data_IF_855637933678
#
_entry.id   IF_855637933678
#
_cell.length_a   1.000
_cell.length_b   1.000
_cell.length_c   1.000
_cell.angle_alpha   90.00
_cell.angle_beta   90.00
_cell.angle_gamma   90.00
#
_symmetry.space_group_name_H-M   'P 1'
#
loop_
_entity.id
_entity.type
_entity.pdbx_description
1 polymer ?
#
# COMPACT_ATOMS: atom_id res chain seq x y z
N UNK A 1 36.93 -4.65 -9.94
CA UNK A 1 35.97 -4.80 -9.95
C UNK A 1 35.18 -3.43 -10.53
N UNK A 2 35.03 -3.02 -11.86
CA UNK A 2 34.74 -2.03 -12.65
C UNK A 2 33.37 -1.51 -11.72
N UNK A 3 33.20 0.13 -11.30
CA UNK A 3 32.22 0.55 -11.02
C UNK A 3 31.96 1.46 -12.17
N UNK A 4 30.47 0.98 -12.51
CA UNK A 4 30.40 1.41 -13.64
C UNK A 4 29.32 2.54 -13.51
N UNK A 5 29.72 4.12 -13.99
CA UNK A 5 29.75 5.08 -13.80
C UNK A 5 27.94 4.70 -14.41
N UNK A 6 27.25 5.57 -13.69
CA UNK A 6 25.30 5.60 -14.07
C UNK A 6 25.84 6.56 -15.51
N UNK A 7 26.63 6.91 -16.18
CA UNK A 7 26.85 7.72 -17.03
C UNK A 7 27.31 6.86 -18.22
N UNK A 8 27.15 5.09 -18.13
CA UNK A 8 27.90 4.50 -19.39
C UNK A 8 26.60 4.06 -19.74
N UNK A 9 25.40 3.91 -19.34
CA UNK A 9 24.18 3.67 -19.56
C UNK A 9 24.02 3.58 -21.05
N UNK A 10 23.99 3.42 -22.28
CA UNK A 10 23.74 3.67 -23.34
C UNK A 10 22.27 3.76 -23.58
N UNK A 11 21.59 5.39 -23.84
CA UNK A 11 20.45 5.80 -24.13
C UNK A 11 19.36 4.50 -24.63
N UNK A 12 20.55 3.58 -25.98
CA UNK A 12 19.91 2.41 -26.32
C UNK A 12 19.70 0.76 -25.19
N UNK A 13 19.82 1.42 -24.08
CA UNK A 13 19.48 0.29 -22.90
C UNK A 13 18.58 0.65 -22.34
N UNK A 14 17.89 1.52 -22.50
CA UNK A 14 16.92 2.31 -21.81
C UNK A 14 15.40 2.50 -22.85
N UNK A 15 15.41 1.72 -24.16
CA UNK A 15 14.14 2.06 -25.23
C UNK A 15 13.08 0.87 -24.05
N UNK A 16 12.77 1.38 -23.34
CA UNK A 16 11.33 0.82 -22.55
C UNK A 16 10.72 1.08 -23.64
N UNK A 17 10.12 -0.64 -24.35
CA UNK A 17 8.90 -0.66 -25.06
C UNK A 17 7.68 -0.01 -24.27
N UNK A 18 7.54 0.96 -24.82
CA UNK A 18 5.72 1.43 -24.48
C UNK A 18 4.21 0.59 -24.87
N UNK A 19 4.44 0.00 -24.32
CA UNK A 19 2.95 -1.61 -24.13
C UNK A 19 2.18 -0.80 -23.56
N UNK A 20 0.93 -0.95 -24.01
CA UNK A 20 -0.28 0.06 -23.45
C UNK A 20 -0.55 -0.97 -22.25
N UNK A 21 -0.79 -0.35 -20.96
CA UNK A 21 -1.27 -1.30 -19.92
C UNK A 21 -2.40 -1.91 -20.40
N UNK A 22 -1.88 -3.62 -19.23
CA UNK A 22 -2.37 -4.82 -19.99
C UNK A 22 -3.78 -4.65 -19.16
N UNK A 23 -4.99 -3.44 -19.01
CA UNK A 23 -6.31 -4.16 -18.50
C UNK A 23 -7.31 -4.91 -18.82
N UNK A 24 -6.87 -5.83 -19.57
CA UNK A 24 -7.61 -6.92 -20.40
C UNK A 24 -7.36 -8.01 -19.34
N UNK A 25 -6.22 -7.75 -18.38
CA UNK A 25 -5.93 -8.80 -17.06
C UNK A 25 -6.43 -8.43 -15.95
N UNK A 26 -7.30 -7.15 -15.93
CA UNK A 26 -7.85 -7.90 -14.61
C UNK A 26 -9.55 -8.13 -14.81
N UNK A 27 -10.13 -8.36 -13.64
CA UNK A 27 -11.76 -9.07 -13.92
C UNK A 27 -12.34 -7.73 -14.98
N UNK A 28 -13.32 -8.38 -15.37
CA UNK A 28 -14.34 -7.38 -16.62
C UNK A 28 -14.66 -6.01 -15.55
N UNK A 29 -15.55 -6.51 -13.99
CA UNK A 29 -15.72 -5.75 -13.69
C UNK A 29 -15.45 -4.23 -13.13
N UNK A 30 -13.72 -4.61 -12.75
CA UNK A 30 -12.92 -3.77 -11.97
C UNK A 30 -11.78 -3.35 -13.82
N UNK A 31 -12.04 -4.24 -14.63
CA UNK A 31 -11.42 -3.04 -16.38
C UNK A 31 -12.64 -2.05 -16.21
N UNK A 32 -13.86 -2.34 -16.34
CA UNK A 32 -14.37 -1.42 -16.80
C UNK A 32 -14.37 -0.05 -15.53
N UNK A 33 -14.54 0.02 -14.10
CA UNK A 33 -14.55 1.06 -13.27
C UNK A 33 -12.74 1.63 -13.32
N UNK A 34 -11.66 0.75 -13.82
CA UNK A 34 -10.52 1.57 -14.70
C UNK A 34 -10.63 2.40 -15.17
N UNK A 35 -11.77 1.83 -16.47
CA UNK A 35 -11.73 3.11 -17.73
C UNK A 35 -12.32 3.90 -17.40
N UNK A 36 -13.82 3.93 -16.84
CA UNK A 36 -14.25 4.71 -15.91
C UNK A 36 -13.75 5.98 -15.19
N UNK A 37 -13.05 5.53 -14.29
CA UNK A 37 -12.30 6.43 -13.26
C UNK A 37 -11.17 6.89 -14.15
N UNK A 38 -10.65 6.50 -15.19
CA UNK A 38 -9.63 6.86 -15.38
C UNK A 38 -10.53 8.22 -16.97
N UNK A 39 -11.45 7.73 -17.34
CA UNK A 39 -12.45 9.06 -18.00
C UNK A 39 -12.30 10.02 -17.32
N UNK A 40 -13.45 9.78 -16.19
CA UNK A 40 -14.00 10.95 -15.64
C UNK A 40 -12.68 11.82 -14.80
N UNK A 41 -11.75 11.25 -14.78
CA UNK A 41 -10.53 12.08 -13.54
C UNK A 41 -9.39 12.65 -14.63
N UNK A 42 -9.46 12.17 -15.97
CA UNK A 42 -8.66 13.06 -17.14
C UNK A 42 -7.41 12.42 -16.94
N UNK A 43 -6.90 11.03 -16.02
CA UNK A 43 -5.90 10.44 -16.53
C UNK A 43 -5.45 9.00 -17.49
N UNK A 44 -4.16 9.12 -16.91
CA UNK A 44 -3.80 7.44 -18.11
C UNK A 44 -4.47 6.34 -17.26
N UNK A 45 -4.76 5.55 -18.23
CA UNK A 45 -5.54 4.19 -18.07
C UNK A 45 -4.42 3.58 -16.34
N UNK A 46 -3.03 3.55 -16.89
CA UNK A 46 -2.47 3.17 -15.96
C UNK A 46 -2.43 3.49 -14.88
N UNK A 47 -2.48 5.04 -14.76
CA UNK A 47 -2.72 5.66 -13.07
C UNK A 47 -3.79 5.33 -12.54
N UNK A 48 -5.13 5.24 -12.75
CA UNK A 48 -6.53 4.85 -12.41
C UNK A 48 -5.97 3.13 -12.34
N UNK A 49 -5.35 2.56 -13.08
CA UNK A 49 -5.44 0.70 -13.00
C UNK A 49 -4.52 0.59 -11.92
N UNK A 50 -3.57 1.25 -11.53
CA UNK A 50 -2.71 1.09 -10.20
C UNK A 50 -3.13 1.34 -8.73
N UNK A 51 -4.16 2.23 -8.31
CA UNK A 51 -5.19 2.40 -7.36
C UNK A 51 -5.84 1.35 -7.38
N UNK A 52 -6.66 0.43 -8.19
CA UNK A 52 -7.28 -0.93 -8.32
C UNK A 52 -6.42 -1.96 -8.11
N UNK A 53 -5.11 -1.95 -8.64
CA UNK A 53 -4.40 -2.95 -8.32
C UNK A 53 -4.17 -3.00 -6.68
N UNK A 54 -3.45 -1.46 -6.15
CA UNK A 54 -3.09 -1.73 -4.97
C UNK A 54 -4.09 -1.93 -3.86
N UNK A 55 -5.45 -1.85 -4.43
CA UNK A 55 -6.92 -1.79 -3.54
C UNK A 55 -7.09 -3.49 -3.65
N UNK A 56 -7.15 -4.10 -4.73
CA UNK A 56 -7.13 -5.43 -5.01
C UNK A 56 -6.24 -6.21 -4.07
N UNK A 57 -5.47 -5.66 -3.94
CA UNK A 57 -4.09 -6.41 -3.16
C UNK A 57 -3.99 -6.50 -1.83
N UNK A 58 -4.74 -5.31 -1.44
CA UNK A 58 -4.65 -4.73 -0.05
C UNK A 58 -6.19 -5.74 0.69
N UNK A 59 -7.31 -6.30 -0.38
CA UNK A 59 -8.21 -6.96 -0.04
C UNK A 59 -8.13 -8.76 -0.16
N UNK A 60 -6.79 -8.76 -0.70
CA UNK A 60 -6.16 -10.25 -1.21
C UNK A 60 -5.66 -10.36 0.16
N UNK A 61 -4.84 -9.77 0.70
CA UNK A 61 -3.60 -9.99 1.58
C UNK A 61 -4.09 -11.10 2.90
N UNK A 62 -5.12 -10.37 3.20
CA UNK A 62 -5.91 -11.76 4.09
C UNK A 62 -6.48 -13.18 4.13
N UNK A 63 -6.33 -13.47 2.80
CA UNK A 63 -6.60 -14.50 2.12
C UNK A 63 -5.60 -15.63 1.16
N UNK A 64 -4.75 -14.93 0.90
CA UNK A 64 -3.83 -15.81 0.13
C UNK A 64 -2.53 -15.44 0.70
N UNK A 65 -1.78 -16.08 0.53
CA UNK A 65 -0.04 -15.99 -0.01
C UNK A 65 0.59 -15.56 -0.58
N UNK A 66 1.65 -15.08 -1.30
CA UNK A 66 2.31 -15.02 -2.38
C UNK A 66 3.42 -16.63 -2.43
N UNK A 67 3.20 -16.91 -3.37
CA UNK A 67 4.05 -18.22 -3.83
C UNK A 67 5.71 -17.99 -3.48
N UNK A 68 6.41 -18.88 -2.54
CA UNK A 68 7.71 -19.05 -1.66
C UNK A 68 8.62 -19.95 -2.19
N UNK A 69 9.76 -19.97 -2.00
CA UNK A 69 11.08 -20.45 -2.19
C UNK A 69 11.41 -20.93 -0.71
N UNK A 70 11.24 -20.25 0.13
CA UNK A 70 11.17 -20.75 1.19
C UNK A 70 10.16 -21.59 2.16
N UNK A 71 9.27 -21.59 1.76
CA UNK A 71 8.19 -21.94 2.47
C UNK A 71 7.33 -22.18 1.64
N UNK A 72 6.92 -23.90 1.70
CA UNK A 72 5.98 -24.55 0.99
C UNK A 72 4.14 -23.57 1.09
N UNK A 73 3.93 -23.33 2.32
CA UNK A 73 2.59 -22.60 2.46
C UNK A 73 2.36 -21.06 1.63
N UNK A 74 4.04 -20.90 1.38
CA UNK A 74 4.00 -19.00 0.88
C UNK A 74 4.50 -18.38 2.48
N UNK A 75 4.75 -17.27 1.71
CA UNK A 75 4.48 -15.71 2.47
C UNK A 75 3.04 -14.89 2.60
N UNK A 76 3.17 -13.98 3.51
CA UNK A 76 2.59 -13.05 3.80
C UNK A 76 2.40 -12.38 2.24
N UNK A 77 0.92 -12.49 1.44
CA UNK A 77 1.15 -10.94 -0.03
C UNK A 77 1.50 -9.79 0.45
N UNK A 78 2.27 -9.45 -0.15
CA UNK A 78 2.37 -7.89 -0.57
C UNK A 78 2.43 -7.12 -1.96
N UNK A 79 2.37 -6.19 -1.86
CA UNK A 79 2.63 -5.27 -3.19
C UNK A 79 2.90 -3.75 -2.86
N UNK A 80 3.94 -3.58 -3.38
CA UNK A 80 4.78 -2.08 -3.64
C UNK A 80 4.22 -1.42 -4.87
N UNK A 81 3.57 0.11 -5.13
CA UNK A 81 3.35 0.42 -6.04
C UNK A 81 4.00 1.93 -6.04
N UNK A 82 4.66 2.12 -6.96
CA UNK A 82 4.89 3.43 -7.23
C UNK A 82 4.76 3.84 -8.22
N UNK A 83 3.97 5.47 -8.23
CA UNK A 83 3.10 6.06 -9.58
C UNK A 83 3.97 7.29 -9.41
N UNK A 84 4.67 7.30 -10.16
CA UNK A 84 5.13 8.56 -11.07
C UNK A 84 4.61 9.33 -11.80
N UNK A 85 3.76 10.86 -11.07
CA UNK A 85 2.52 11.13 -11.64
C UNK A 85 2.43 12.69 -11.24
N UNK A 86 1.67 13.76 -12.43
CA UNK A 86 1.78 15.52 -11.83
C UNK A 86 0.87 15.44 -10.31
N UNK A 87 1.30 16.55 -9.58
CA UNK A 87 0.61 16.62 -8.57
C UNK A 87 -0.58 17.49 -9.25
N UNK A 88 -1.52 17.01 -8.19
CA UNK A 88 -2.87 17.86 -8.65
C UNK A 88 -3.08 17.36 -10.05
N UNK A 89 -3.38 16.21 -10.82
CA UNK A 89 -3.85 16.19 -12.08
C UNK A 89 -4.47 14.84 -11.62
N UNK A 90 -5.77 14.59 -10.84
CA UNK A 90 -6.31 13.30 -9.63
C UNK A 90 -5.93 12.14 -9.98
N UNK A 91 -4.65 11.66 -9.46
CA UNK A 91 -4.25 10.41 -9.38
C UNK A 91 -4.81 10.14 -7.59
N UNK A 92 -4.74 11.22 -6.76
CA UNK A 92 -5.32 11.15 -5.52
C UNK A 92 -7.21 10.74 -5.32
N UNK A 93 -7.71 11.34 -6.66
CA UNK A 93 -9.02 11.03 -6.78
C UNK A 93 -9.12 9.59 -7.47
N UNK A 94 -8.52 9.06 -8.36
CA UNK A 94 -8.75 7.97 -8.64
C UNK A 94 -8.56 6.77 -7.55
N UNK A 95 -7.74 6.99 -6.24
CA UNK A 95 -7.18 6.54 -5.14
C UNK A 95 -8.38 6.35 -4.68
N UNK A 96 -9.46 7.27 -4.22
CA UNK A 96 -10.09 7.56 -3.30
C UNK A 96 -11.61 7.25 -4.09
N UNK A 97 -11.46 6.68 -4.97
CA UNK A 97 -12.74 6.08 -5.84
C UNK A 97 -12.83 4.45 -5.69
N UNK A 98 -11.30 4.06 -5.68
CA UNK A 98 -10.76 2.45 -5.13
C UNK A 98 -11.05 2.15 -4.09
N UNK A 99 -10.50 3.03 -3.46
CA UNK A 99 -10.19 2.81 -1.98
C UNK A 99 -11.77 3.23 -1.06
N UNK A 100 -12.63 3.55 -1.89
CA UNK A 100 -14.07 3.74 -0.74
C UNK A 100 -14.71 3.45 -0.21
N UNK A 101 -14.82 2.34 0.01
CA UNK A 101 -15.65 1.17 0.53
C UNK A 101 -14.67 0.69 1.81
N UNK A 102 -13.07 0.78 1.23
CA UNK A 102 -12.25 -0.09 2.57
C UNK A 102 -11.73 0.91 3.67
N UNK A 103 -11.75 2.72 3.28
CA UNK A 103 -12.29 3.83 3.71
C UNK A 103 -13.55 3.39 4.96
N UNK A 104 -14.48 3.46 4.12
CA UNK A 104 -15.75 3.17 5.13
C UNK A 104 -16.11 2.17 6.12
N UNK A 105 -15.01 1.25 5.81
CA UNK A 105 -15.09 0.08 6.81
C UNK A 105 -14.00 0.42 7.66
N UNK A 106 -12.62 0.71 7.36
CA UNK A 106 -11.99 1.27 8.52
C UNK A 106 -12.47 2.26 9.48
N UNK A 107 -13.23 3.17 8.74
CA UNK A 107 -13.85 4.74 9.67
C UNK A 107 -14.69 3.92 10.58
N UNK A 108 -15.54 2.73 9.85
CA UNK A 108 -16.10 2.08 10.96
C UNK A 108 -15.82 1.38 12.49
N UNK A 109 -14.76 0.41 11.88
CA UNK A 109 -13.90 -0.31 12.72
C UNK A 109 -12.94 1.10 13.76
N UNK A 110 -12.68 1.96 13.36
CA UNK A 110 -11.85 3.32 14.10
C UNK A 110 -13.00 4.11 15.32
N UNK A 111 -14.37 3.83 14.65
CA UNK A 111 -15.15 4.73 15.48
C UNK A 111 -15.36 3.63 16.68
N UNK A 112 -15.72 2.61 16.94
CA UNK A 112 -16.48 1.21 17.67
C UNK A 112 -14.98 0.98 18.61
N UNK A 113 -13.41 1.40 18.01
CA UNK A 113 -12.58 1.16 18.95
C UNK A 113 -12.43 3.08 19.52
N UNK A 114 -12.74 3.91 19.16
CA UNK A 114 -12.92 4.75 19.68
C UNK A 114 -13.85 5.28 20.61
N UNK A 115 -14.90 4.43 20.61
CA UNK A 115 -15.70 4.22 22.01
C UNK A 115 -15.52 3.15 22.89
N UNK A 116 -14.46 1.95 22.56
CA UNK A 116 -13.92 1.33 23.62
C UNK A 116 -13.03 1.51 24.25
N UNK A 117 -11.74 2.45 23.50
CA UNK A 117 -10.76 2.98 24.23
C UNK A 117 -11.19 3.93 25.20
N UNK A 118 -12.05 5.17 24.79
CA UNK A 118 -13.08 6.01 25.53
C UNK A 118 -13.32 5.16 26.93
N UNK A 119 -14.23 4.27 26.65
CA UNK A 119 -14.54 3.91 28.17
C UNK A 119 -13.81 3.01 28.75
N UNK A 120 -12.46 2.45 28.36
CA UNK A 120 -11.63 2.14 29.02
C UNK A 120 -10.34 3.18 29.63
N UNK A 121 -10.57 4.09 28.91
CA UNK A 121 -9.75 5.25 29.77
C UNK A 121 -10.51 5.64 30.94
N UNK A 122 -12.15 5.96 30.84
CA UNK A 122 -12.48 6.05 32.18
C UNK A 122 -12.72 5.35 33.41
N UNK A 123 -12.77 4.01 32.61
CA UNK A 123 -12.93 2.75 33.94
C UNK A 123 -11.79 3.03 34.93
N UNK A 124 -12.82 2.52 36.24
CA UNK A 124 -12.36 2.55 37.73
C UNK A 124 -11.03 1.42 37.38
N UNK A 125 -9.73 1.54 38.22
CA UNK A 125 -8.54 0.52 37.67
C UNK A 125 -9.09 -0.83 38.17
N UNK A 126 -9.87 -1.26 38.78
CA UNK A 126 -10.19 -2.05 39.25
C UNK A 126 -10.91 -3.24 38.50
N UNK A 127 -11.88 -2.62 37.79
CA UNK A 127 -12.47 -2.89 36.35
C UNK A 127 -11.49 -2.72 35.12
N UNK A 128 -10.59 -2.35 34.84
CA UNK A 128 -9.75 -2.10 33.83
C UNK A 128 -9.55 -3.22 33.07
N UNK A 129 -9.97 -3.86 32.06
CA UNK A 129 -9.43 -4.70 31.42
C UNK A 129 -8.00 -4.40 30.76
N UNK A 130 -7.67 -5.29 29.68
CA UNK A 130 -7.48 -5.15 28.40
C UNK A 130 -7.10 -3.72 27.78
N UNK A 131 -6.19 -3.46 27.48
CA UNK A 131 -6.14 -1.71 26.87
C UNK A 131 -6.64 -2.46 25.11
N UNK A 132 -7.97 -2.00 24.64
CA UNK A 132 -8.13 -2.23 23.24
C UNK A 132 -6.96 -1.74 22.03
N UNK A 133 -7.21 -2.65 21.29
CA UNK A 133 -6.09 -2.43 20.36
C UNK A 133 -6.14 -1.47 19.13
N UNK A 134 -5.91 -0.68 18.42
CA UNK A 134 -6.70 0.02 17.03
C UNK A 134 -6.38 -0.79 16.03
N UNK A 135 -7.67 -1.04 15.45
CA UNK A 135 -8.04 -1.56 14.59
C UNK A 135 -7.75 -1.51 13.08
N UNK A 136 -6.93 0.04 12.87
CA UNK A 136 -6.31 0.62 11.59
C UNK A 136 -5.75 -0.18 10.71
N UNK A 137 -6.55 -0.16 9.69
CA UNK A 137 -5.81 -1.24 8.75
C UNK A 137 -5.22 -0.08 7.56
N UNK A 138 -5.70 1.08 7.12
CA UNK A 138 -5.17 2.45 6.31
C UNK A 138 -4.11 3.41 6.98
N UNK A 139 -3.31 3.55 6.49
CA UNK A 139 -1.94 3.89 6.83
C UNK A 139 -1.47 5.61 6.24
N UNK A 140 -1.53 6.94 6.18
CA UNK A 140 -1.31 7.66 5.46
C UNK A 140 0.03 8.40 6.02
N UNK A 141 0.72 8.97 5.68
CA UNK A 141 2.23 9.14 6.06
C UNK A 141 2.64 9.12 7.24
N UNK A 142 2.44 7.29 7.71
CA UNK A 142 2.92 6.61 9.52
C UNK A 142 4.52 6.88 8.59
N UNK A 143 5.30 6.58 9.80
CA UNK A 143 6.70 6.05 9.77
C UNK A 143 6.70 4.39 9.53
N UNK A 144 7.73 4.32 9.35
CA UNK A 144 8.08 2.53 8.94
C UNK A 144 8.03 1.74 10.08
N UNK A 145 8.52 2.45 10.91
CA UNK A 145 8.20 1.69 12.67
C UNK A 145 6.95 2.34 13.43
N UNK A 146 6.31 2.69 12.99
CA UNK A 146 5.10 3.02 13.87
C UNK A 146 4.15 1.54 12.99
N UNK A 147 3.90 2.16 11.52
CA UNK A 147 3.46 0.79 10.53
C UNK A 147 3.97 -0.56 11.25
N UNK A 148 5.16 -0.92 11.49
CA UNK A 148 5.81 -2.41 11.90
C UNK A 148 5.01 -2.84 13.19
N UNK A 149 5.20 -1.76 14.27
CA UNK A 149 5.01 -1.98 15.50
C UNK A 149 3.48 -2.00 15.76
N UNK A 150 2.48 -1.39 14.95
CA UNK A 150 1.12 -1.74 14.67
C UNK A 150 0.78 -2.70 14.02
N UNK A 151 1.22 -3.40 13.17
CA UNK A 151 0.90 -4.66 12.55
C UNK A 151 1.24 -5.88 13.11
N UNK A 152 2.34 -5.92 14.22
CA UNK A 152 2.96 -6.83 15.01
C UNK A 152 1.44 -6.94 16.33
N UNK A 153 0.71 -5.68 16.40
CA UNK A 153 -0.61 -6.25 17.32
C UNK A 153 -1.80 -5.77 17.28
N UNK A 154 -1.79 -5.50 16.03
CA UNK A 154 -3.18 -4.88 15.61
C UNK A 154 -4.21 -6.22 15.33
N UNK A 155 -5.05 -6.28 15.17
CA UNK A 155 -6.43 -7.36 15.32
C UNK A 155 -6.86 -7.10 13.72
N UNK A 156 -6.24 -6.71 12.83
CA UNK A 156 -6.38 -6.46 11.37
C UNK A 156 -5.34 -7.10 10.99
N UNK A 157 -5.93 -8.32 9.65
CA UNK A 157 -4.57 -8.73 9.15
C UNK A 157 -4.49 -8.89 7.62
N UNK A 158 -4.57 -7.17 6.84
CA UNK A 158 -4.37 -6.66 5.80
C UNK A 158 -4.12 -4.93 6.30
N UNK A 159 -2.99 -4.69 5.54
CA UNK A 159 -2.75 -3.19 5.41
C UNK A 159 -2.55 -2.91 4.54
N UNK A 160 -2.74 -1.27 3.80
CA UNK A 160 -2.07 -0.36 3.38
C UNK A 160 -1.48 0.76 3.78
N UNK A 161 -0.22 1.17 3.17
CA UNK A 161 0.38 2.39 3.46
C UNK A 161 0.73 3.46 3.03
N UNK A 162 -0.21 4.67 2.13
CA UNK A 162 -0.20 5.27 1.30
C UNK A 162 0.88 6.44 1.87
N UNK A 163 1.56 6.60 0.99
CA UNK A 163 2.45 8.07 1.21
C UNK A 163 2.88 8.76 -0.55
N UNK A 164 2.35 10.32 -0.88
CA UNK A 164 3.04 11.43 -1.66
C UNK A 164 3.69 11.62 -1.21
N UNK A 165 4.80 11.19 -0.28
CA UNK A 165 6.12 11.84 -0.02
C UNK A 165 7.18 10.57 -0.07
N UNK A 166 7.94 10.46 -1.02
CA UNK A 166 9.16 9.45 -0.99
C UNK A 166 9.77 9.89 0.28
N UNK A 167 9.62 10.95 0.64
CA UNK A 167 11.17 11.40 2.11
C UNK A 167 10.27 10.14 3.44
N UNK A 168 9.11 9.97 3.39
CA UNK A 168 8.81 8.84 4.23
C UNK A 168 9.33 7.30 3.99
N UNK A 169 9.42 7.34 2.71
CA UNK A 169 9.64 5.72 2.23
C UNK A 169 11.15 5.45 1.94
N UNK A 170 11.49 6.11 1.22
CA UNK A 170 13.40 6.03 1.43
C UNK A 170 14.36 7.39 2.75
N UNK A 171 13.62 8.25 3.21
CA UNK A 171 14.02 8.45 4.44
C UNK A 171 14.12 7.46 5.45
N UNK A 172 13.68 6.23 5.38
CA UNK A 172 13.78 4.97 6.66
C UNK A 172 14.96 4.67 6.84
N UNK A 173 15.16 3.85 7.85
CA UNK A 173 16.57 3.05 8.19
C UNK A 173 16.78 2.29 7.51
N UNK A 174 15.31 1.21 7.18
CA UNK A 174 15.45 0.07 6.51
C UNK A 174 15.82 0.49 4.56
N UNK A 175 14.91 1.57 4.27
CA UNK A 175 15.59 1.92 2.58
C UNK A 175 16.75 2.27 2.72
N UNK A 176 17.48 3.21 3.53
CA UNK A 176 18.90 3.18 3.46
C UNK A 176 20.03 2.59 3.47
N UNK A 177 19.70 1.46 4.05
CA UNK A 177 20.56 -0.02 3.81
C UNK A 177 20.72 -0.63 2.27
N UNK A 178 19.87 -0.28 1.83
CA UNK A 178 19.74 -0.41 0.50
C UNK A 178 20.48 -0.85 -0.17
N UNK A 179 21.53 0.67 0.06
CA UNK A 179 22.67 0.31 -0.75
C UNK A 179 23.90 -0.03 -0.35
N UNK A 180 23.70 -0.84 -0.07
CA UNK A 180 24.60 -2.15 0.75
C UNK A 180 24.65 -3.64 1.06
N UNK A 181 24.35 -4.66 0.28
CA UNK A 181 24.26 -5.84 -0.09
C UNK A 181 23.29 -5.93 -0.59
N UNK A 182 22.92 -6.52 -1.78
CA UNK A 182 21.96 -7.76 -1.82
C UNK A 182 20.83 -8.35 -0.87
N UNK A 183 19.80 -7.65 -1.18
CA UNK A 183 18.46 -8.71 -0.63
C UNK A 183 17.25 -7.77 -0.34
N UNK A 184 16.54 -7.71 -1.40
CA UNK A 184 15.29 -6.82 -1.79
C UNK A 184 14.11 -7.38 -0.88
N UNK A 185 13.52 -6.69 -0.05
CA UNK A 185 12.88 -6.89 0.28
C UNK A 185 11.72 -5.50 0.49
N UNK A 186 10.90 -5.69 -0.59
CA UNK A 186 10.33 -3.88 -0.96
C UNK A 186 8.64 -4.06 -0.11
N UNK A 187 8.34 -3.51 0.87
CA UNK A 187 7.17 -3.68 1.48
C UNK A 187 6.26 -3.48 0.58
#
# INVERSE_FOLDING_TARGET
MSNILLSELSKDQLIEKIEEYPIYAFPKIVASAIQKSAFYHHVPVAVAAQTYLAQMSFIAQRFINAPSDKKESGQPASLAVLTVFPSGEGKDVCKDDAAKIAIEVDNTNMQSYNEEITAWKIAHQKNKGERPISPQSIFVRATTQGVLKHMSISPSTSFIWSTGEGGYLFGGYSLQRALLHKDFITI
#
